data_IF_917029914960
#
_entry.id   IF_917029914960
#
_cell.length_a   1.000
_cell.length_b   1.000
_cell.length_c   1.000
_cell.angle_alpha   90.00
_cell.angle_beta   90.00
_cell.angle_gamma   90.00
#
_symmetry.space_group_name_H-M   'P 1'
#
loop_
_entity.id
_entity.type
_entity.pdbx_description
1 polymer ?
#
# COMPACT_ATOMS: atom_id res chain seq x y z
N UNK A 1 -19.14 -24.20 4.12
CA UNK A 1 -17.52 -23.79 3.70
C UNK A 1 -17.28 -22.59 3.60
N UNK A 2 -16.10 -21.43 3.80
CA UNK A 2 -15.68 -20.73 3.04
C UNK A 2 -15.46 -20.90 2.18
N UNK A 3 -15.47 -19.95 1.07
CA UNK A 3 -14.73 -19.40 0.14
C UNK A 3 -13.25 -18.76 0.38
N UNK A 4 -12.55 -18.88 -0.52
CA UNK A 4 -10.93 -17.37 -0.84
C UNK A 4 -11.25 -16.28 -0.55
N UNK A 5 -12.68 -15.94 -1.36
CA UNK A 5 -13.11 -14.74 -1.65
C UNK A 5 -13.92 -14.14 -0.15
N UNK A 6 -14.47 -15.14 0.67
CA UNK A 6 -15.04 -15.04 1.79
C UNK A 6 -14.24 -14.72 2.74
N UNK A 7 -13.01 -15.75 2.86
CA UNK A 7 -12.10 -15.51 3.79
C UNK A 7 -11.21 -14.11 4.22
N UNK A 8 -11.29 -13.82 3.16
CA UNK A 8 -10.64 -12.78 2.14
C UNK A 8 -10.98 -11.59 2.76
N UNK A 9 -11.93 -11.14 2.55
CA UNK A 9 -13.28 -10.13 3.14
C UNK A 9 -13.33 -10.11 4.22
N UNK A 10 -13.57 -11.98 5.06
CA UNK A 10 -13.56 -10.97 6.68
C UNK A 10 -12.12 -10.64 7.15
N UNK A 11 -11.16 -11.30 6.24
CA UNK A 11 -9.55 -10.23 6.50
C UNK A 11 -9.75 -9.19 6.88
N UNK A 12 -9.85 -8.58 5.49
CA UNK A 12 -9.76 -7.11 5.40
C UNK A 12 -10.81 -6.15 6.24
N UNK A 13 -11.62 -6.70 6.78
CA UNK A 13 -13.14 -6.62 7.96
C UNK A 13 -12.22 -5.91 9.16
N UNK A 14 -11.36 -7.54 9.57
CA UNK A 14 -11.03 -7.39 10.58
C UNK A 14 -9.77 -5.99 10.52
N UNK A 15 -8.79 -5.88 9.72
CA UNK A 15 -7.71 -5.24 9.58
C UNK A 15 -7.64 -3.94 8.86
N UNK A 16 -9.03 -3.39 8.40
CA UNK A 16 -9.46 -2.61 7.87
C UNK A 16 -8.50 -0.77 8.48
N UNK A 17 -8.95 -0.93 9.56
CA UNK A 17 -8.01 0.19 10.34
C UNK A 17 -6.74 -0.05 10.20
N UNK A 18 -5.77 -0.73 10.36
CA UNK A 18 -4.61 -0.95 9.67
C UNK A 18 -4.40 -0.57 8.82
N UNK A 19 -5.01 -0.64 7.44
CA UNK A 19 -4.41 -0.29 6.05
C UNK A 19 -4.93 0.95 5.98
N UNK A 20 -5.85 1.44 6.73
CA UNK A 20 -6.03 2.94 6.75
C UNK A 20 -5.40 4.13 7.22
N UNK A 21 -4.52 3.61 8.04
CA UNK A 21 -3.53 4.07 8.87
C UNK A 21 -2.63 4.29 7.84
N UNK A 22 -1.93 3.33 7.35
CA UNK A 22 -1.07 3.21 6.48
C UNK A 22 -1.43 4.34 5.40
N UNK A 23 -2.29 3.91 4.34
CA UNK A 23 -2.47 4.68 3.55
C UNK A 23 -2.67 6.40 3.82
N UNK A 24 -3.05 6.33 4.92
CA UNK A 24 -3.07 7.89 5.70
C UNK A 24 -2.09 8.57 5.68
N UNK A 25 -1.12 7.82 6.24
CA UNK A 25 0.52 8.37 6.36
C UNK A 25 1.13 8.71 4.91
N UNK A 26 0.82 8.07 3.98
CA UNK A 26 0.68 8.31 2.58
C UNK A 26 0.22 9.65 1.60
N UNK A 27 -0.92 9.66 2.27
CA UNK A 27 -2.13 10.03 1.77
C UNK A 27 -2.11 12.13 1.71
N UNK A 28 -2.32 12.66 0.97
CA UNK A 28 -2.69 14.39 1.01
C UNK A 28 -4.07 14.62 1.20
N UNK A 29 -4.91 13.76 0.60
CA UNK A 29 -6.34 14.15 0.72
C UNK A 29 -7.39 12.65 0.68
N UNK A 30 -7.93 12.90 0.70
CA UNK A 30 -9.29 11.83 1.17
C UNK A 30 -8.82 10.83 -0.25
N UNK A 31 -9.30 11.28 -1.32
CA UNK A 31 -9.38 11.08 -2.96
C UNK A 31 -7.79 9.70 -3.21
N UNK A 32 -6.97 10.66 -2.40
CA UNK A 32 -6.07 9.87 -2.20
C UNK A 32 -5.56 8.40 -1.16
N UNK A 33 -6.32 8.37 -0.09
CA UNK A 33 -6.55 7.33 0.25
C UNK A 33 -7.39 6.55 -0.42
N UNK A 34 -8.27 6.21 -0.74
CA UNK A 34 -9.06 6.04 -1.47
C UNK A 34 -8.08 5.07 -2.66
N UNK A 35 -7.67 5.79 -3.15
CA UNK A 35 -7.08 4.95 -4.44
C UNK A 35 -5.65 4.01 -3.82
N UNK A 36 -5.05 4.58 -2.75
CA UNK A 36 -4.16 3.91 -1.88
C UNK A 36 -4.88 2.41 -1.72
N UNK A 37 -5.93 2.59 -0.96
CA UNK A 37 -6.84 1.80 0.16
C UNK A 37 -6.81 0.58 -1.54
N UNK A 38 -7.32 1.11 -2.15
CA UNK A 38 -7.66 -0.15 -3.38
C UNK A 38 -6.55 -0.55 -4.01
N UNK A 39 -5.31 0.17 -3.99
CA UNK A 39 -4.03 -0.78 -4.18
C UNK A 39 -3.66 -1.46 -3.70
N UNK A 40 -3.29 -1.62 -2.36
CA UNK A 40 -3.54 -2.19 -1.13
C UNK A 40 -4.35 -3.65 -1.21
N UNK A 41 -5.57 -3.19 -1.35
CA UNK A 41 -6.60 -4.90 -1.55
C UNK A 41 -6.38 -5.29 -2.77
N UNK A 42 -5.58 -4.81 -3.82
CA UNK A 42 -5.79 -5.62 -4.78
C UNK A 42 -4.05 -6.35 -4.80
N UNK A 43 -3.40 -6.04 -4.19
CA UNK A 43 -2.20 -6.74 -3.87
C UNK A 43 -2.19 -7.54 -2.53
N UNK A 44 -2.82 -7.21 -1.76
CA UNK A 44 -3.15 -8.09 -0.81
C UNK A 44 -4.09 -9.16 -1.27
N UNK A 45 -4.92 -9.19 -2.32
CA UNK A 45 -6.25 -10.40 -2.67
C UNK A 45 -4.65 -11.14 -3.51
N UNK A 46 -3.78 -10.83 -4.70
CA UNK A 46 -3.29 -11.37 -5.31
C UNK A 46 -2.27 -12.36 -4.41
N UNK A 47 -1.64 -12.09 -3.23
CA UNK A 47 -1.11 -12.46 -2.29
C UNK A 47 -1.20 -13.41 -1.30
N UNK A 48 -3.23 -13.00 -1.24
CA UNK A 48 -3.85 -13.98 -0.10
C UNK A 48 -3.62 -15.88 -0.36
N UNK A 49 -4.10 -16.14 -1.62
CA UNK A 49 -3.75 -17.17 -1.53
C UNK A 49 -2.39 -18.27 -1.90
N UNK A 50 -1.20 -17.31 -1.13
CA UNK A 50 0.19 -17.88 -1.15
C UNK A 50 0.38 -17.38 0.49
N UNK A 51 -0.15 -16.78 1.06
CA UNK A 51 0.10 -16.60 2.70
C UNK A 51 0.34 -18.01 3.05
N UNK A 52 1.50 -18.32 3.47
CA UNK A 52 1.15 -19.74 4.24
C UNK A 52 1.53 -19.78 5.60
N UNK A 53 0.95 -18.12 6.28
CA UNK A 53 1.06 -18.03 7.60
C UNK A 53 2.54 -18.47 8.08
N UNK A 54 3.33 -18.15 7.44
CA UNK A 54 4.68 -18.06 8.29
C UNK A 54 4.79 -16.93 9.19
N UNK A 55 3.76 -15.42 9.39
CA UNK A 55 4.31 -14.49 9.94
C UNK A 55 2.55 -14.69 10.56
N UNK A 56 2.39 -13.67 11.33
CA UNK A 56 1.32 -13.37 11.76
C UNK A 56 0.39 -12.01 10.62
N UNK A 57 -0.91 -12.37 10.35
CA UNK A 57 -1.17 -11.50 9.43
C UNK A 57 -1.14 -10.15 9.37
N UNK A 58 -1.43 -9.95 11.02
CA UNK A 58 -0.92 -8.53 10.68
C UNK A 58 0.02 -7.77 10.27
N UNK A 59 1.16 -8.43 10.46
CA UNK A 59 2.69 -8.30 9.65
C UNK A 59 2.48 -8.20 8.25
N UNK A 60 1.39 -9.27 7.84
CA UNK A 60 1.85 -9.26 6.49
C UNK A 60 1.13 -8.31 5.84
N UNK A 61 -0.13 -7.88 6.83
CA UNK A 61 -1.00 -6.77 5.94
C UNK A 61 -0.08 -5.31 5.84
N UNK A 62 0.75 -5.44 6.75
CA UNK A 62 1.88 -3.71 7.34
C UNK A 62 2.50 -4.13 6.49
N UNK A 63 3.06 -4.99 5.68
CA UNK A 63 4.30 -5.54 5.10
C UNK A 63 3.74 -4.85 3.49
N UNK A 64 2.48 -5.41 3.32
CA UNK A 64 2.06 -5.48 1.99
C UNK A 64 1.51 -3.64 1.88
N UNK A 65 1.23 -2.94 2.55
CA UNK A 65 0.40 -2.09 2.33
C UNK A 65 1.42 -1.29 2.46
N UNK A 66 2.69 -1.08 3.64
CA UNK A 66 3.59 -0.35 3.52
C UNK A 66 4.67 -0.48 1.60
N UNK A 67 4.34 -1.11 1.43
CA UNK A 67 4.90 -1.45 0.13
C UNK A 67 4.46 -1.01 -1.53
N UNK A 68 3.08 -1.32 -0.94
CA UNK A 68 2.28 -0.70 -1.93
C UNK A 68 2.04 0.74 -1.94
N UNK A 69 1.93 1.27 -1.00
CA UNK A 69 2.12 2.83 -0.64
C UNK A 69 3.44 3.35 -1.33
N UNK A 70 4.81 2.69 -0.84
CA UNK A 70 5.97 3.60 -1.14
C UNK A 70 6.44 3.16 -2.64
N UNK A 71 5.46 1.99 -3.59
CA UNK A 71 5.38 2.13 -4.64
C UNK A 71 5.13 3.47 -5.15
N UNK A 72 3.71 3.78 -4.81
CA UNK A 72 2.96 3.81 -5.29
C UNK A 72 3.32 5.80 -5.31
N UNK A 73 4.00 5.91 -4.39
CA UNK A 73 4.66 7.39 -4.43
C UNK A 73 5.70 7.75 -4.83
N UNK A 74 6.67 6.36 -5.24
CA UNK A 74 7.54 6.44 -6.23
C UNK A 74 7.38 6.47 -7.73
N UNK A 75 6.45 6.17 -7.96
CA UNK A 75 5.77 6.15 -9.48
C UNK A 75 5.12 7.87 -9.40
N UNK A 76 4.74 8.48 -8.67
CA UNK A 76 4.44 9.65 -8.91
C UNK A 76 5.38 10.81 -8.53
N UNK A 77 6.17 10.57 -7.71
CA UNK A 77 7.84 11.20 -7.63
C UNK A 77 8.13 10.99 -9.39
N UNK A 78 8.38 9.71 -9.88
CA UNK A 78 9.01 9.87 -11.12
C UNK A 78 8.82 10.65 -12.13
N UNK A 79 6.98 10.49 -11.62
CA UNK A 79 6.44 10.98 -13.22
C UNK A 79 6.56 12.98 -12.89
N UNK A 80 6.09 13.00 -11.61
CA UNK A 80 5.72 14.42 -11.59
C UNK A 80 7.63 15.34 -11.68
N UNK A 81 8.26 14.34 -11.57
CA UNK A 81 9.61 14.88 -11.12
C UNK A 81 10.33 14.89 -12.81
N UNK A 82 9.53 14.69 -13.80
CA UNK A 82 10.40 14.78 -14.89
C UNK A 82 10.50 16.65 -15.36
N UNK A 83 9.56 17.19 -14.92
CA UNK A 83 10.18 18.59 -15.65
C UNK A 83 11.49 19.04 -14.47
N UNK A 84 10.91 18.65 -13.11
CA UNK A 84 12.15 18.98 -12.60
C UNK A 84 13.52 18.41 -12.35
N UNK A 85 13.11 17.61 -12.44
CA UNK A 85 14.06 16.87 -12.46
C UNK A 85 15.17 17.20 -12.59
N UNK A 86 15.09 17.69 -12.32
CA UNK A 86 15.51 18.41 -12.45
C UNK A 86 16.30 18.78 -11.56
N UNK A 87 16.45 18.31 -10.92
CA UNK A 87 17.17 18.72 -9.80
C UNK A 87 16.98 18.50 -8.56
N UNK A 88 16.21 18.68 -8.24
CA UNK A 88 16.69 18.26 -7.30
C UNK A 88 16.45 17.50 -6.96
N UNK A 89 16.34 16.55 -7.49
CA UNK A 89 17.30 15.84 -7.09
C UNK A 89 17.46 16.24 -6.20
N UNK A 90 17.87 16.47 -6.39
CA UNK A 90 18.24 15.82 -5.73
C UNK A 90 18.33 15.93 -5.02
N UNK A 91 17.90 16.09 -4.12
CA UNK A 91 17.85 16.23 -3.08
C UNK A 91 17.69 16.26 -2.65
N UNK A 92 17.71 15.68 -3.32
CA UNK A 92 17.57 15.37 -2.21
C UNK A 92 17.81 14.46 -1.75
N UNK A 93 17.72 14.47 -2.55
CA UNK A 93 18.04 13.85 -1.68
C UNK A 93 17.83 13.18 -1.05
N UNK A 94 17.89 13.64 -1.59
CA UNK A 94 18.27 13.11 -0.37
C UNK A 94 17.93 12.74 0.55
N UNK A 95 17.86 12.78 -0.13
CA UNK A 95 17.88 12.49 0.84
C UNK A 95 18.11 11.79 1.47
N UNK A 96 18.13 12.05 1.27
CA UNK A 96 18.28 11.16 1.49
C UNK A 96 18.43 11.07 1.49
#
# INVERSE_FOLDING_TARGET
>A
MKTLEAEFEQMVRVHKGTIYTVCLMFSKDADEVNDLFQEVLINLWRGFGSFKRESKVETWIWRVSFNTCISQERKQKHTSRIPLEMGIDLFHDSDE
#
